data_IF_968062318145
#
_entry.id   IF_968062318145
#
_cell.length_a   1.000
_cell.length_b   1.000
_cell.length_c   1.000
_cell.angle_alpha   90.00
_cell.angle_beta   90.00
_cell.angle_gamma   90.00
#
_symmetry.space_group_name_H-M   'P 1'
#
loop_
_entity.id
_entity.type
_entity.pdbx_description
1 polymer ?
#
# COMPACT_ATOMS: atom_id res chain seq x y z
N UNK A 1 3.73 1.03 -18.42
CA UNK A 1 4.59 1.08 -17.10
C UNK A 1 3.46 2.22 -16.07
N UNK A 2 3.03 2.20 -14.87
CA UNK A 2 2.11 3.27 -14.50
C UNK A 2 3.03 3.50 -13.27
N UNK A 3 3.75 5.14 -14.50
CA UNK A 3 4.41 6.07 -13.31
C UNK A 3 2.98 6.72 -12.65
N UNK A 4 3.48 6.77 -11.11
CA UNK A 4 2.17 7.67 -10.42
C UNK A 4 1.52 6.47 -10.10
N UNK A 5 1.32 6.08 -9.98
CA UNK A 5 0.49 5.19 -9.33
C UNK A 5 0.56 5.09 -7.70
N UNK A 6 -0.51 5.30 -6.69
CA UNK A 6 0.06 5.61 -5.32
C UNK A 6 0.40 3.87 -4.77
N UNK A 7 1.07 3.98 -3.71
CA UNK A 7 1.29 2.30 -2.99
C UNK A 7 0.09 1.70 -3.34
N UNK A 8 -0.11 0.30 -3.08
CA UNK A 8 -1.08 -0.47 -2.59
C UNK A 8 -1.99 -0.20 -1.71
N UNK A 9 -1.06 0.18 -0.48
CA UNK A 9 -0.99 0.15 0.93
C UNK A 9 -2.17 1.14 1.35
N UNK A 10 -1.53 2.38 0.47
CA UNK A 10 -2.30 4.07 0.57
C UNK A 10 -3.73 3.78 0.14
N UNK A 11 -4.06 3.13 -1.18
CA UNK A 11 -5.19 2.76 -1.69
C UNK A 11 -5.84 1.86 -0.70
N UNK A 12 -5.40 0.97 -0.49
CA UNK A 12 -6.48 -0.08 0.58
C UNK A 12 -6.85 0.87 1.73
N UNK A 13 -5.86 1.45 2.33
CA UNK A 13 -6.49 1.88 3.77
C UNK A 13 -7.51 3.33 3.43
N UNK A 14 -7.43 3.92 2.07
CA UNK A 14 -8.47 4.95 1.71
C UNK A 14 -9.84 4.59 1.66
N UNK A 15 -9.49 2.77 0.98
CA UNK A 15 -10.85 2.37 0.38
C UNK A 15 -11.62 1.79 1.67
N UNK A 16 -10.69 1.16 2.57
CA UNK A 16 -11.07 0.78 4.32
C UNK A 16 -12.02 2.35 4.71
N UNK A 17 -11.23 3.35 5.07
CA UNK A 17 -11.63 4.45 6.16
C UNK A 17 -13.14 4.98 5.24
N UNK A 18 -12.79 5.06 3.31
CA UNK A 18 -14.49 5.31 2.89
C UNK A 18 -15.47 4.25 3.17
N UNK A 19 -15.40 2.95 3.36
CA UNK A 19 -16.39 2.30 3.89
C UNK A 19 -16.13 1.88 5.43
N UNK A 20 -15.78 2.06 6.29
CA UNK A 20 -16.31 2.58 8.02
C UNK A 20 -17.17 3.94 7.91
N UNK A 21 -17.28 4.65 7.18
CA UNK A 21 -17.88 6.16 7.34
C UNK A 21 -19.31 5.89 6.88
N UNK A 22 -19.87 5.00 6.03
CA UNK A 22 -20.90 4.24 5.59
C UNK A 22 -22.11 3.35 6.42
N UNK A 23 -21.16 3.03 7.45
CA UNK A 23 -21.92 1.70 7.97
C UNK A 23 -23.01 2.54 9.70
N UNK A 24 -23.12 3.88 9.19
CA UNK A 24 -23.94 4.57 10.91
C UNK A 24 -25.14 5.36 10.51
N UNK A 25 -25.47 5.03 8.83
CA UNK A 25 -26.64 6.01 7.94
C UNK A 25 -27.63 4.59 8.13
N UNK A 26 -29.10 4.19 8.17
CA UNK A 26 -30.29 3.85 7.63
C UNK A 26 -30.02 2.41 7.97
N UNK A 27 -30.57 2.04 9.44
CA UNK A 27 -31.40 1.28 9.36
C UNK A 27 -33.14 2.23 8.88
N UNK A 28 -33.58 1.59 7.54
CA UNK A 28 -34.80 1.59 7.18
C UNK A 28 -35.36 2.25 5.47
N UNK A 29 -35.51 1.54 5.18
CA UNK A 29 -36.89 2.12 3.57
C UNK A 29 -36.65 0.74 2.64
N UNK A 30 -36.92 -0.01 2.64
CA UNK A 30 -37.56 -0.74 0.68
C UNK A 30 -38.23 0.13 -0.22
N UNK A 31 -37.35 0.38 -0.93
CA UNK A 31 -38.01 0.20 -2.78
C UNK A 31 -37.50 1.03 -3.50
N UNK A 32 -36.51 0.91 -4.44
CA UNK A 32 -36.69 1.36 -5.88
C UNK A 32 -35.99 2.80 -6.02
N UNK A 33 -34.80 2.43 -6.90
CA UNK A 33 -34.65 3.12 -7.90
C UNK A 33 -33.40 2.66 -8.72
N UNK A 34 -33.13 2.38 -10.12
CA UNK A 34 -31.82 1.78 -10.60
C UNK A 34 -30.81 2.76 -10.82
N UNK A 35 -30.67 3.52 -10.07
CA UNK A 35 -29.61 4.27 -10.24
C UNK A 35 -28.44 3.90 -9.27
N UNK A 36 -26.95 4.00 -9.52
CA UNK A 36 -26.06 2.96 -8.86
C UNK A 36 -25.81 3.58 -7.72
N UNK A 37 -26.53 2.88 -6.55
CA UNK A 37 -26.13 3.28 -4.90
C UNK A 37 -24.46 2.46 -5.00
N UNK A 38 -23.93 3.27 -4.88
CA UNK A 38 -21.96 3.16 -4.19
C UNK A 38 -21.95 3.14 -3.32
N UNK A 39 -22.46 1.78 -2.72
CA UNK A 39 -22.93 1.17 -1.57
C UNK A 39 -20.87 1.37 -0.66
N UNK A 40 -20.35 1.17 0.61
CA UNK A 40 -19.39 0.78 0.87
C UNK A 40 -18.85 -0.34 -0.18
N UNK A 41 -17.59 -0.59 -0.87
CA UNK A 41 -16.64 -1.21 -1.38
C UNK A 41 -16.50 -2.15 -0.27
N UNK A 42 -17.58 -3.58 0.04
CA UNK A 42 -17.02 -4.44 1.01
C UNK A 42 -15.40 -5.32 0.34
N UNK A 43 -14.48 -5.22 1.09
CA UNK A 43 -13.16 -6.09 0.44
C UNK A 43 -13.31 -7.41 0.17
N UNK A 44 -14.44 -8.48 0.71
CA UNK A 44 -14.78 -9.67 -0.08
C UNK A 44 -14.82 -9.63 -1.06
N UNK A 45 -15.06 -9.17 -1.94
CA UNK A 45 -15.27 -9.22 -3.87
C UNK A 45 -14.36 -8.69 -4.01
N UNK A 46 -12.97 -8.63 -3.93
CA UNK A 46 -11.86 -8.09 -4.32
C UNK A 46 -11.23 -8.83 -5.60
N UNK A 47 -11.23 -8.41 -6.85
CA UNK A 47 -10.32 -8.73 -7.97
C UNK A 47 -8.76 -8.27 -8.09
N UNK A 48 -7.53 -8.67 -8.37
CA UNK A 48 -6.98 -8.14 -8.33
C UNK A 48 -6.12 -8.81 -10.24
N UNK A 49 -5.56 -7.48 -10.72
CA UNK A 49 -5.36 -8.07 -12.12
C UNK A 49 -3.88 -7.71 -12.18
N UNK A 50 -3.13 -8.58 -12.32
CA UNK A 50 -1.29 -8.33 -12.68
C UNK A 50 -0.80 -9.10 -14.29
N UNK A 51 -0.27 -7.94 -14.35
CA UNK A 51 0.33 -8.21 -16.08
C UNK A 51 1.29 -9.32 -15.92
N UNK A 52 1.72 -10.26 -16.88
CA UNK A 52 3.01 -10.60 -16.96
C UNK A 52 4.43 -10.31 -16.46
N UNK A 53 5.20 -10.95 -17.37
CA UNK A 53 7.04 -10.35 -17.14
C UNK A 53 6.81 -9.18 -18.26
N UNK A 54 6.02 -9.15 -19.53
CA UNK A 54 5.91 -7.95 -20.56
C UNK A 54 4.71 -6.83 -19.86
N UNK A 55 3.98 -7.22 -18.89
CA UNK A 55 2.91 -6.06 -18.12
C UNK A 55 1.76 -6.61 -18.72
N UNK A 56 0.75 -5.51 -18.69
CA UNK A 56 -0.42 -5.21 -19.21
C UNK A 56 -0.19 -4.18 -20.67
N UNK A 57 -0.90 -4.65 -22.24
CA UNK A 57 -0.86 -3.59 -22.79
C UNK A 57 -1.79 -2.83 -22.83
N UNK A 58 -2.01 -1.97 -23.17
CA UNK A 58 -3.09 -0.96 -23.21
C UNK A 58 -4.41 -1.23 -23.75
N UNK A 59 -4.45 -2.37 -24.61
CA UNK A 59 -5.62 -2.97 -24.77
C UNK A 59 -6.55 -3.63 -23.12
N UNK A 60 -5.14 -4.12 -23.10
CA UNK A 60 -5.62 -4.84 -21.60
C UNK A 60 -5.90 -4.27 -20.89
N UNK A 61 -5.76 -3.41 -20.31
CA UNK A 61 -5.73 -2.59 -19.50
C UNK A 61 -7.22 -1.33 -19.60
N UNK A 62 -7.17 -1.33 -20.67
CA UNK A 62 -9.09 -0.55 -21.14
C UNK A 62 -10.08 -1.87 -20.90
N UNK A 63 -9.41 -2.76 -21.29
CA UNK A 63 -10.67 -4.35 -21.02
C UNK A 63 -10.99 -4.27 -19.74
N UNK A 64 -10.01 -4.15 -18.91
CA UNK A 64 -9.76 -4.77 -17.56
C UNK A 64 -10.25 -3.50 -17.09
N UNK A 65 -10.33 -1.92 -17.17
CA UNK A 65 -11.24 -0.84 -16.73
C UNK A 65 -12.74 -0.92 -17.14
N UNK A 66 -12.90 -1.27 -18.27
CA UNK A 66 -14.34 -1.52 -18.57
C UNK A 66 -15.35 -3.01 -17.57
N UNK A 67 -14.06 -3.84 -17.76
CA UNK A 67 -15.10 -4.61 -17.30
C UNK A 67 -14.87 -4.80 -15.75
N UNK A 68 -14.52 -4.27 -15.33
CA UNK A 68 -14.43 -3.91 -13.79
C UNK A 68 -15.78 -2.68 -13.17
N UNK A 69 -15.50 -1.59 -14.04
CA UNK A 69 -16.89 -0.80 -14.44
C UNK A 69 -17.66 -1.56 -14.70
N UNK A 70 -18.04 -2.59 -14.94
CA UNK A 70 -19.26 -3.19 -15.42
C UNK A 70 -19.72 -4.55 -15.00
N UNK A 71 -18.75 -5.06 -14.42
CA UNK A 71 -18.64 -6.36 -13.52
C UNK A 71 -19.48 -5.88 -12.15
N UNK A 72 -20.39 -7.10 -11.42
CA UNK A 72 -20.82 -6.86 -10.00
C UNK A 72 -21.64 -4.90 -9.39
N UNK A 73 -21.90 -4.53 -10.55
CA UNK A 73 -22.86 -3.64 -10.35
C UNK A 73 -22.15 -2.15 -10.43
N UNK A 74 -20.82 -2.04 -11.15
CA UNK A 74 -20.30 -1.06 -11.67
C UNK A 74 -19.00 -0.63 -10.63
N UNK A 75 -18.54 -1.60 -9.85
CA UNK A 75 -17.20 -1.30 -9.16
C UNK A 75 -16.18 -0.40 -9.21
N UNK A 76 -15.53 0.69 -8.18
CA UNK A 76 -14.36 1.34 -8.61
C UNK A 76 -12.83 0.64 -9.07
N UNK A 77 -12.65 0.51 -10.46
CA UNK A 77 -11.45 0.01 -11.14
C UNK A 77 -10.45 1.22 -10.41
N UNK A 78 -9.22 0.59 -9.41
CA UNK A 78 -8.33 1.35 -9.08
C UNK A 78 -6.95 0.70 -9.71
N UNK A 79 -5.71 1.96 -9.56
CA UNK A 79 -4.39 1.76 -9.52
C UNK A 79 -3.64 2.06 -8.91
N UNK A 80 -2.53 0.77 -8.42
CA UNK A 80 -2.25 0.61 -7.57
C UNK A 80 -0.66 0.02 -7.83
N UNK A 81 0.19 0.85 -7.29
CA UNK A 81 1.72 0.05 -7.14
C UNK A 81 2.54 -0.39 -5.80
N UNK A 82 3.04 -1.33 -5.86
CA UNK A 82 3.30 -2.77 -5.25
C UNK A 82 4.77 -2.45 -4.24
N UNK A 83 5.74 -1.19 -4.93
CA UNK A 83 7.15 -0.38 -4.78
C UNK A 83 7.89 0.12 -5.98
N UNK A 84 8.87 0.03 -5.68
CA UNK A 84 9.87 1.04 -6.37
C UNK A 84 10.14 0.21 -7.56
N UNK A 85 10.46 -1.48 -7.33
CA UNK A 85 11.10 -2.13 -8.36
C UNK A 85 9.94 -2.73 -9.57
N UNK A 86 10.61 -3.42 -10.25
CA UNK A 86 10.11 -4.24 -11.18
C UNK A 86 9.52 -5.77 -10.08
N UNK A 87 8.62 -6.53 -9.46
CA UNK A 87 8.37 -7.62 -9.06
C UNK A 87 8.08 -8.75 -9.82
N UNK A 88 8.50 -10.30 -9.82
CA UNK A 88 7.58 -11.26 -10.59
C UNK A 88 5.57 -11.26 -10.09
N UNK A 89 4.91 -11.60 -10.92
CA UNK A 89 3.76 -11.84 -10.55
C UNK A 89 3.50 -12.30 -9.44
N UNK A 90 4.09 -13.22 -9.02
CA UNK A 90 4.50 -14.35 -7.92
C UNK A 90 4.56 -13.98 -6.66
N UNK A 91 5.31 -12.75 -6.37
CA UNK A 91 5.68 -11.99 -5.62
C UNK A 91 4.60 -10.87 -5.62
N UNK A 92 4.59 -10.01 -6.59
CA UNK A 92 2.78 -9.45 -6.18
C UNK A 92 1.39 -10.14 -5.22
N UNK A 93 1.49 -11.29 -5.93
CA UNK A 93 0.54 -12.14 -5.41
C UNK A 93 0.79 -12.03 -3.72
N UNK A 94 1.80 -12.20 -3.00
CA UNK A 94 2.21 -12.18 -2.07
C UNK A 94 2.17 -11.20 -1.27
N UNK A 95 2.20 -9.92 -1.60
CA UNK A 95 2.16 -8.42 -1.36
C UNK A 95 1.13 -8.48 -1.09
N UNK A 96 0.28 -8.73 -2.10
CA UNK A 96 -1.78 -8.36 -1.84
C UNK A 96 -2.31 -8.84 -0.61
N UNK A 97 -1.68 -10.32 -0.84
CA UNK A 97 -2.55 -10.93 0.58
C UNK A 97 -1.41 -10.79 1.32
N UNK A 98 0.05 -10.38 1.53
CA UNK A 98 0.09 -9.84 2.91
C UNK A 98 -0.95 -8.32 3.27
N UNK A 99 -1.02 -7.69 2.74
CA UNK A 99 -1.74 -6.41 3.07
C UNK A 99 -3.19 -6.51 3.15
N UNK A 100 -3.65 -7.47 2.46
CA UNK A 100 -5.11 -7.74 2.64
C UNK A 100 -5.51 -8.29 4.25
N UNK A 101 -4.32 -9.19 4.51
CA UNK A 101 -4.04 -9.97 5.92
C UNK A 101 -4.19 -9.11 6.58
N UNK A 102 -3.19 -7.75 6.23
CA UNK A 102 -2.98 -6.58 7.57
C UNK A 102 -4.40 -5.42 7.38
N UNK A 103 -5.25 -5.67 6.78
CA UNK A 103 -6.39 -4.94 6.84
C UNK A 103 -7.51 -6.00 7.27
N UNK A 104 -7.59 -6.58 7.25
CA UNK A 104 -9.01 -7.80 7.94
C UNK A 104 -8.80 -7.72 9.51
N UNK A 105 -8.09 -7.03 10.11
CA UNK A 105 -7.24 -7.43 11.21
C UNK A 105 -7.34 -9.05 11.70
N UNK A 106 -6.57 -9.89 10.96
CA UNK A 106 -6.80 -11.52 10.98
C UNK A 106 -5.93 -11.52 11.90
N UNK A 107 -6.71 -12.26 13.08
CA UNK A 107 -5.88 -12.14 14.69
C UNK A 107 -5.10 -13.24 14.81
N UNK A 108 -3.92 -12.67 14.80
CA UNK A 108 -2.15 -13.21 15.13
C UNK A 108 -2.82 -14.67 15.72
N UNK A 109 -4.04 -14.59 16.07
CA UNK A 109 -4.36 -15.49 17.39
C UNK A 109 -5.17 -16.62 16.82
N UNK A 110 -5.38 -16.83 15.45
CA UNK A 110 -5.54 -18.04 14.47
C UNK A 110 -4.64 -19.10 15.41
N UNK A 111 -3.80 -18.60 15.34
CA UNK A 111 -2.46 -19.75 15.81
C UNK A 111 -2.67 -19.06 17.57
N UNK A 112 -3.40 -19.73 18.54
CA UNK A 112 -3.35 -19.50 20.00
C UNK A 112 -2.47 -19.86 20.66
N UNK A 113 -1.05 -20.20 20.10
CA UNK A 113 0.08 -19.49 20.33
C UNK A 113 0.93 -19.33 19.55
N UNK A 114 1.81 -18.47 19.30
CA UNK A 114 2.79 -17.79 17.83
C UNK A 114 4.04 -18.75 18.47
N UNK A 115 4.21 -19.62 17.11
CA UNK A 115 5.44 -21.18 17.62
C UNK A 115 6.78 -20.00 17.98
N UNK A 116 7.41 -20.87 19.14
CA UNK A 116 8.58 -19.83 19.75
C UNK A 116 9.28 -19.39 18.29
N UNK A 117 9.42 -19.95 17.34
CA UNK A 117 10.69 -19.11 15.85
C UNK A 117 9.92 -17.65 15.74
N UNK A 118 8.32 -17.82 15.48
CA UNK A 118 7.58 -16.69 15.04
C UNK A 118 7.98 -15.43 16.10
N UNK A 119 7.76 -15.92 17.38
CA UNK A 119 8.34 -14.91 18.71
C UNK A 119 9.75 -14.41 18.88
N UNK A 120 10.78 -15.39 18.04
CA UNK A 120 11.74 -14.78 17.95
C UNK A 120 12.31 -14.20 16.60
N UNK A 121 12.08 -14.54 15.97
CA UNK A 121 12.02 -13.41 14.52
C UNK A 121 11.55 -12.20 14.75
N UNK A 122 9.86 -12.46 15.39
CA UNK A 122 9.30 -11.00 15.93
C UNK A 122 10.34 -10.29 16.36
N UNK A 123 10.69 -10.59 17.85
CA UNK A 123 11.86 -9.96 18.20
C UNK A 123 13.27 -9.52 17.62
N UNK A 124 13.41 -10.19 16.94
CA UNK A 124 14.38 -9.93 16.05
C UNK A 124 14.39 -8.67 14.53
N UNK A 125 13.23 -8.89 14.47
CA UNK A 125 12.73 -7.99 13.55
C UNK A 125 12.39 -6.24 14.50
N UNK A 126 11.79 -6.22 15.34
CA UNK A 126 12.27 -5.28 16.56
C UNK A 126 12.82 -4.82 16.55
N UNK A 127 14.05 -5.54 16.85
CA UNK A 127 15.66 -4.91 17.39
C UNK A 127 15.88 -3.94 16.11
N UNK A 128 15.65 -4.83 14.75
CA UNK A 128 16.47 -4.27 13.50
C UNK A 128 15.76 -2.84 13.30
N UNK A 129 14.48 -2.99 13.71
CA UNK A 129 13.67 -1.86 12.95
C UNK A 129 14.19 -0.55 14.31
N UNK A 130 14.08 -0.53 15.48
CA UNK A 130 14.78 0.15 16.46
C UNK A 130 16.63 0.60 16.38
N UNK A 131 17.34 -0.28 16.17
CA UNK A 131 18.62 0.18 15.27
C UNK A 131 18.73 0.46 14.54
N UNK A 132 17.99 0.61 13.16
CA UNK A 132 17.88 1.30 12.20
C UNK A 132 17.09 2.81 12.50
N UNK A 133 16.17 2.99 13.25
CA UNK A 133 15.40 3.89 13.83
C UNK A 133 17.38 5.21 14.32
N UNK A 134 17.57 4.30 15.35
CA UNK A 134 18.28 5.12 16.26
C UNK A 134 19.59 6.15 14.54
N UNK A 135 20.19 4.88 13.91
CA UNK A 135 20.74 5.26 12.92
C UNK A 135 20.45 6.33 12.02
N UNK A 136 19.14 6.11 11.77
CA UNK A 136 18.53 7.50 11.07
C UNK A 136 18.35 8.70 11.75
N UNK A 137 18.17 8.54 13.15
CA UNK A 137 18.34 9.27 14.26
C UNK A 137 19.41 10.52 14.14
N UNK A 138 20.37 9.57 14.11
CA UNK A 138 21.82 9.51 14.55
C UNK A 138 22.73 10.20 13.33
N UNK A 139 22.26 9.92 12.15
CA UNK A 139 22.68 10.72 11.10
C UNK A 139 22.08 11.96 10.95
N UNK A 140 20.63 12.30 11.32
CA UNK A 140 20.10 13.48 11.24
C UNK A 140 20.38 14.67 12.32
N UNK A 141 21.73 14.53 13.51
CA UNK A 141 22.26 15.33 14.39
C UNK A 141 23.33 15.53 13.96
N UNK A 142 24.04 16.21 12.69
CA UNK A 142 24.79 16.86 12.60
C UNK A 142 24.56 18.20 12.93
N UNK A 143 25.17 19.15 13.63
CA UNK A 143 25.41 20.63 13.68
C UNK A 143 26.63 20.84 13.26
N UNK A 144 26.68 21.74 12.51
CA UNK A 144 27.92 22.14 11.91
C UNK A 144 28.48 23.30 13.11
N UNK A 145 30.07 23.49 13.46
CA UNK A 145 30.52 24.40 13.96
C UNK A 145 31.54 24.49 13.68
N UNK A 146 32.74 24.84 12.89
CA UNK A 146 34.05 25.17 12.19
C UNK A 146 34.53 26.10 11.60
N UNK A 147 34.20 27.28 11.64
CA UNK A 147 34.80 28.33 11.24
C UNK A 147 36.53 28.71 10.78
N UNK A 148 37.07 29.09 10.34
CA UNK A 148 38.41 29.16 9.77
C UNK A 148 38.79 29.31 8.35
N UNK A 149 39.13 30.82 8.11
CA UNK A 149 40.29 31.52 7.97
C UNK A 149 40.45 30.90 6.16
N UNK A 150 41.05 31.31 4.98
CA UNK A 150 42.36 31.82 4.12
C UNK A 150 41.94 32.71 3.01
N UNK A 151 42.16 33.77 2.98
CA UNK A 151 42.03 34.88 1.99
C UNK A 151 43.22 34.56 1.68
N UNK A 152 43.88 33.53 0.60
CA UNK A 152 44.96 34.01 -0.28
C UNK A 152 44.83 34.62 -1.53
N UNK A 153 45.97 35.63 -1.69
CA UNK A 153 45.64 36.49 -2.35
C UNK A 153 47.02 36.02 -3.25
N UNK A 154 46.92 36.03 -4.69
CA UNK A 154 48.08 36.47 -5.85
C UNK A 154 47.96 36.71 -6.91
N UNK A 155 48.19 37.98 -7.03
CA UNK A 155 48.40 38.69 -8.03
C UNK A 155 49.99 37.86 -9.18
N UNK A 156 49.89 37.83 -10.06
CA UNK A 156 51.14 38.47 -11.12
C UNK A 156 50.98 37.76 -12.49
N UNK A 157 51.75 38.88 -13.24
CA UNK A 157 51.45 39.02 -14.64
C UNK A 157 52.03 37.25 -15.62
#
# INVERSE_FOLDING_TARGET
>A
MLQGAPPLAAVLQRLAEETGEAEEEESGGEAASAEGQRGPLRLDDCVIVLGDDRGLTGEEVEAAWRIGATAGGGGRVLAASLGGGALLASHCIVLCHHYLDALHDCPLSLWEEPSTEVQRLSKQRQRRRRAGRRGVEAAAVSPGDGEGAATGSCASS
#
